data_IF_035580754937
#
_entry.id   IF_035580754937
#
_cell.length_a   1.000
_cell.length_b   1.000
_cell.length_c   1.000
_cell.angle_alpha   90.00
_cell.angle_beta   90.00
_cell.angle_gamma   90.00
#
_symmetry.space_group_name_H-M   'P 1'
#
loop_
_entity.id
_entity.type
_entity.pdbx_description
1 polymer ?
#
# COMPACT_ATOMS: atom_id res chain seq x y z
N UNK A 1 -14.02 36.80 7.73
CA UNK A 1 -13.59 34.95 8.46
C UNK A 1 -12.39 35.12 9.35
N UNK A 2 -12.75 35.22 10.29
CA UNK A 2 -11.67 35.69 11.34
C UNK A 2 -10.39 34.92 11.54
N UNK A 3 -9.51 35.40 11.72
CA UNK A 3 -8.00 34.30 12.27
C UNK A 3 -8.06 33.33 13.02
N UNK A 4 -8.75 33.33 13.96
CA UNK A 4 -9.36 32.20 14.81
C UNK A 4 -9.80 30.52 14.02
N UNK A 5 -10.44 31.01 13.53
CA UNK A 5 -11.68 29.85 12.32
C UNK A 5 -10.68 29.61 11.29
N UNK A 6 -9.38 30.24 11.12
CA UNK A 6 -8.78 29.34 10.11
C UNK A 6 -7.45 28.57 10.69
N UNK A 7 -7.27 29.27 12.04
CA UNK A 7 -6.29 28.23 12.67
C UNK A 7 -6.89 27.14 13.14
N UNK A 8 -8.04 26.66 13.91
CA UNK A 8 -8.66 25.73 14.10
C UNK A 8 -9.16 24.58 13.11
N UNK A 9 -9.38 25.31 11.65
CA UNK A 9 -9.03 24.58 10.46
C UNK A 9 -8.61 23.70 9.45
N UNK A 10 -7.02 24.30 10.31
CA UNK A 10 -5.51 23.68 9.51
C UNK A 10 -5.28 22.60 10.29
N UNK A 11 -5.91 22.95 11.91
CA UNK A 11 -5.56 21.83 12.75
C UNK A 11 -6.09 20.84 12.83
N UNK A 12 -7.39 20.90 12.99
CA UNK A 12 -8.54 20.23 12.41
C UNK A 12 -8.02 18.92 11.02
N UNK A 13 -7.31 19.55 9.88
CA UNK A 13 -7.16 19.01 8.60
C UNK A 13 -5.64 18.50 8.90
N UNK A 14 -4.62 19.09 9.99
CA UNK A 14 -3.44 18.33 10.06
C UNK A 14 -3.68 17.16 10.87
N UNK A 15 -4.50 17.07 11.78
CA UNK A 15 -4.65 16.09 12.39
C UNK A 15 -5.37 15.05 11.64
N UNK A 16 -6.40 15.26 10.95
CA UNK A 16 -7.00 14.41 9.64
C UNK A 16 -6.11 13.53 9.14
N UNK A 17 -4.92 14.36 8.49
CA UNK A 17 -4.00 13.64 7.51
C UNK A 17 -3.24 12.65 8.81
N UNK A 18 -2.59 13.17 9.78
CA UNK A 18 -2.10 12.13 10.95
C UNK A 18 -2.60 11.22 10.71
N UNK A 19 -4.34 10.83 11.59
CA UNK A 19 -5.09 10.41 11.63
C UNK A 19 -5.25 8.86 10.45
N UNK A 20 -5.26 9.39 9.25
CA UNK A 20 -5.82 8.42 8.27
C UNK A 20 -3.83 7.83 7.60
N UNK A 21 -2.97 8.63 7.65
CA UNK A 21 -1.50 7.97 7.58
C UNK A 21 -1.24 6.97 8.32
N UNK A 22 -1.43 7.04 9.90
CA UNK A 22 -1.03 6.26 10.88
C UNK A 22 -1.86 5.03 10.91
N UNK A 23 -3.17 5.30 10.67
CA UNK A 23 -4.17 4.08 10.31
C UNK A 23 -4.23 3.74 9.37
N UNK A 24 -3.43 3.85 8.16
CA UNK A 24 -3.08 2.69 7.16
C UNK A 24 -2.11 2.05 7.78
N UNK A 25 -1.00 2.98 8.08
CA UNK A 25 0.55 2.38 8.05
C UNK A 25 -0.22 0.95 9.67
N UNK A 26 -0.97 1.07 10.89
CA UNK A 26 -1.37 0.49 11.48
C UNK A 26 -2.23 -1.27 10.89
N UNK A 27 -2.96 -0.90 9.90
CA UNK A 27 -3.12 -1.85 9.33
C UNK A 27 -2.57 -2.86 8.51
N UNK A 28 -0.97 -1.90 7.93
CA UNK A 28 -1.18 -2.85 7.09
C UNK A 28 0.63 -3.70 7.69
N UNK A 29 0.67 -3.38 9.24
CA UNK A 29 1.79 -4.11 9.92
C UNK A 29 0.54 -4.92 10.80
N UNK A 30 -0.37 -4.49 10.79
CA UNK A 30 -1.24 -6.04 11.24
C UNK A 30 -1.37 -7.11 10.31
N UNK A 31 -1.01 -7.23 8.89
CA UNK A 31 -1.09 -8.02 8.06
C UNK A 31 0.37 -8.54 7.31
N UNK A 32 1.21 -7.51 7.21
CA UNK A 32 2.34 -7.70 6.66
C UNK A 32 3.42 -7.15 8.06
N UNK A 33 4.05 -7.62 9.20
CA UNK A 33 4.73 -7.24 10.15
C UNK A 33 5.95 -7.67 10.03
N UNK A 34 6.58 -8.13 8.67
CA UNK A 34 8.05 -8.32 8.29
C UNK A 34 8.15 -7.08 6.78
N UNK A 35 7.10 -6.33 6.55
CA UNK A 35 7.29 -5.99 5.07
C UNK A 35 7.75 -3.93 5.29
N UNK A 36 7.77 -3.95 4.65
CA UNK A 36 8.21 -2.16 4.28
C UNK A 36 7.02 -1.53 4.01
N UNK A 37 7.15 -0.55 5.06
CA UNK A 37 5.85 0.67 4.37
C UNK A 37 6.45 2.38 4.29
N UNK A 38 6.16 2.53 2.65
CA UNK A 38 6.89 4.09 2.82
C UNK A 38 5.56 5.37 2.72
N UNK A 39 5.47 6.32 3.09
CA UNK A 39 4.25 7.39 3.37
C UNK A 39 4.75 8.33 3.23
N UNK A 40 4.71 8.92 2.45
CA UNK A 40 5.24 10.74 1.70
C UNK A 40 4.18 11.51 1.19
N UNK A 41 4.07 12.52 2.22
CA UNK A 41 3.42 13.84 1.31
C UNK A 41 3.62 14.45 0.01
N UNK A 42 2.70 14.52 -0.74
CA UNK A 42 3.41 14.34 -2.49
C UNK A 42 2.85 16.09 -2.41
N UNK A 43 1.84 16.50 -2.39
CA UNK A 43 1.45 17.96 -2.54
C UNK A 43 0.70 17.87 -1.17
N UNK A 44 0.14 19.46 -0.92
CA UNK A 44 -0.63 20.09 0.13
C UNK A 44 -1.93 19.03 0.51
N UNK A 45 -2.41 18.41 -0.70
CA UNK A 45 -3.61 17.76 -1.01
C UNK A 45 -3.54 16.04 -0.93
N UNK A 46 -2.59 15.87 -1.30
CA UNK A 46 -2.53 14.74 -1.65
C UNK A 46 -1.06 13.56 -1.16
N UNK A 47 -1.23 12.84 -0.44
CA UNK A 47 -0.06 11.56 -0.30
C UNK A 47 0.32 10.59 -0.56
N UNK A 48 1.36 10.28 -0.76
CA UNK A 48 1.66 8.91 -1.39
C UNK A 48 1.93 8.02 -0.13
N UNK A 49 1.42 6.67 -0.70
CA UNK A 49 2.89 5.40 -0.02
C UNK A 49 2.52 4.40 -0.97
N UNK A 50 3.75 3.84 -1.01
CA UNK A 50 4.15 2.51 -1.31
C UNK A 50 4.71 1.09 -0.33
N UNK A 51 4.38 0.05 -0.34
CA UNK A 51 5.00 -0.84 0.07
C UNK A 51 5.17 -2.23 -0.49
N UNK A 52 5.84 -3.37 0.44
CA UNK A 52 6.09 -4.77 -0.25
C UNK A 52 6.28 -5.37 0.83
N UNK A 53 6.09 -7.07 0.69
CA UNK A 53 5.97 -7.72 2.19
C UNK A 53 7.85 -7.99 2.92
N UNK A 54 8.69 -7.84 1.97
CA UNK A 54 10.14 -7.93 1.93
C UNK A 54 10.98 -6.67 2.96
N UNK A 55 10.93 -6.58 4.12
CA UNK A 55 11.41 -5.17 4.92
C UNK A 55 12.68 -5.39 4.67
N UNK A 56 13.47 -6.12 4.76
CA UNK A 56 15.14 -6.38 4.62
C UNK A 56 15.20 -5.91 3.59
N UNK A 57 16.24 -4.92 3.10
CA UNK A 57 16.39 -4.75 1.67
C UNK A 57 17.71 -6.33 1.23
N UNK A 58 18.63 -6.55 1.80
CA UNK A 58 19.26 -7.67 1.98
C UNK A 58 19.17 -8.84 1.40
N UNK A 59 17.24 -9.12 1.49
CA UNK A 59 16.79 -10.19 1.39
C UNK A 59 16.11 -10.23 -0.31
N UNK A 60 16.25 -8.97 -0.81
CA UNK A 60 16.17 -8.61 -2.14
C UNK A 60 17.20 -8.69 -2.96
N UNK A 61 17.42 -9.92 -4.18
CA UNK A 61 18.70 -9.90 -4.72
C UNK A 61 19.23 -8.42 -5.23
N UNK A 62 18.38 -7.32 -5.77
CA UNK A 62 19.22 -6.37 -6.05
C UNK A 62 19.42 -5.06 -4.78
N UNK A 63 19.25 -5.47 -3.75
CA UNK A 63 18.94 -4.77 -2.47
C UNK A 63 17.80 -3.23 -2.79
N UNK A 64 16.90 -3.23 -4.09
CA UNK A 64 16.11 -2.61 -4.18
C UNK A 64 14.82 -2.85 -3.60
N UNK A 65 13.70 -2.31 -2.90
CA UNK A 65 13.01 -2.64 -2.05
C UNK A 65 11.51 -2.42 -3.33
N UNK A 66 11.87 -1.38 -3.90
CA UNK A 66 11.20 -1.44 -5.74
C UNK A 66 10.83 -2.67 -6.20
N UNK A 67 12.18 -3.70 -6.34
CA UNK A 67 11.96 -4.66 -6.88
C UNK A 67 11.33 -6.20 -5.96
N UNK A 68 10.77 -5.99 -4.87
CA UNK A 68 9.50 -6.64 -3.77
C UNK A 68 8.52 -7.19 -4.95
N UNK A 69 8.20 -8.77 -4.89
CA UNK A 69 7.63 -8.74 -5.89
C UNK A 69 5.85 -8.49 -5.34
N UNK A 70 5.53 -8.16 -4.30
CA UNK A 70 4.65 -7.56 -4.28
C UNK A 70 4.00 -6.39 -3.83
N UNK A 71 4.96 -5.36 -4.49
CA UNK A 71 5.64 -3.69 -4.51
C UNK A 71 3.70 -3.65 -4.65
N UNK A 72 3.15 -2.37 -4.21
CA UNK A 72 2.09 -1.48 -4.62
C UNK A 72 2.59 -0.12 -4.31
N UNK A 73 1.76 0.73 -4.70
CA UNK A 73 1.61 1.89 -4.35
C UNK A 73 0.47 2.71 -4.77
N UNK A 74 -0.13 3.86 -3.77
CA UNK A 74 -1.15 4.54 -3.41
C UNK A 74 -1.04 5.77 -3.25
N UNK A 75 -2.05 6.65 -3.93
CA UNK A 75 -2.35 8.00 -3.48
C UNK A 75 -3.85 8.47 -3.25
N UNK A 76 -3.53 8.99 -2.44
CA UNK A 76 -4.85 9.62 -1.29
C UNK A 76 -4.85 11.02 -1.55
N UNK A 77 -5.92 11.64 -2.31
CA UNK A 77 -6.14 12.80 -2.52
C UNK A 77 -7.39 13.55 -1.13
N UNK A 78 -7.00 14.91 -0.81
CA UNK A 78 -7.63 15.34 0.11
C UNK A 78 -9.10 16.22 -0.91
N UNK A 79 -9.99 15.62 -0.54
CA UNK A 79 -11.47 16.25 -1.34
C UNK A 79 -12.30 17.17 -0.22
N UNK A 80 -13.32 17.41 -0.39
CA UNK A 80 -14.08 18.49 0.38
C UNK A 80 -14.59 17.71 1.63
N UNK A 81 -15.18 16.23 1.45
CA UNK A 81 -16.14 15.66 2.00
C UNK A 81 -15.26 14.36 2.53
N UNK A 82 -13.49 14.72 2.32
CA UNK A 82 -13.03 13.50 2.95
C UNK A 82 -11.87 13.16 1.92
N UNK A 83 -11.57 12.10 1.87
CA UNK A 83 -10.61 11.91 0.77
C UNK A 83 -10.94 10.40 -0.31
N UNK A 84 -10.46 10.59 -1.22
CA UNK A 84 -10.12 9.79 -2.27
C UNK A 84 -8.56 8.79 -2.53
N UNK A 85 -9.01 7.63 -2.51
CA UNK A 85 -7.72 6.28 -3.11
C UNK A 85 -7.65 6.39 -4.54
N UNK A 86 -6.71 6.29 -4.89
CA UNK A 86 -6.64 5.57 -5.97
C UNK A 86 -5.25 4.66 -6.02
N UNK A 87 -5.91 3.18 -6.86
CA UNK A 87 -4.17 2.70 -6.60
C UNK A 87 -3.52 3.53 -8.51
N UNK A 88 -1.65 3.60 -7.94
CA UNK A 88 -1.00 4.04 -8.88
C UNK A 88 -0.99 2.98 -9.96
N UNK A 89 0.01 1.86 -9.00
CA UNK A 89 0.23 0.84 -9.40
C UNK A 89 0.52 -0.30 -8.46
N UNK A 90 0.29 -1.51 -8.78
CA UNK A 90 0.36 -3.17 -8.08
C UNK A 90 0.06 -4.20 -8.64
N UNK A 91 1.10 -5.12 -8.09
CA UNK A 91 0.67 -6.79 -8.73
C UNK A 91 1.05 -7.42 -7.65
N UNK A 92 1.35 -8.48 -7.94
CA UNK A 92 1.93 -10.02 -7.51
C UNK A 92 2.77 -10.46 -8.54
N UNK A 93 4.31 -9.97 -8.73
CA UNK A 93 5.12 -10.92 -9.73
C UNK A 93 5.09 -11.67 -9.60
N UNK A 94 4.73 -12.71 -10.92
CA UNK A 94 4.43 -14.30 -10.71
C UNK A 94 5.83 -14.61 -11.89
N UNK A 95 5.63 -15.90 -11.74
CA UNK A 95 7.21 -17.08 -13.18
C UNK A 95 6.05 -16.82 -14.64
N UNK A 96 6.57 -16.21 -15.56
CA UNK A 96 5.80 -16.07 -16.68
C UNK A 96 5.05 -16.80 -17.22
N UNK A 97 4.02 -16.27 -17.69
CA UNK A 97 3.00 -17.60 -18.70
C UNK A 97 3.23 -17.50 -19.70
N UNK A 98 3.55 -16.54 -20.79
CA UNK A 98 4.34 -17.07 -22.11
C UNK A 98 6.03 -17.19 -21.99
N UNK A 99 6.52 -18.19 -22.71
CA UNK A 99 7.69 -18.35 -22.89
C UNK A 99 8.32 -16.88 -23.17
N UNK A 100 8.21 -15.87 -23.96
CA UNK A 100 9.04 -14.53 -24.05
C UNK A 100 9.15 -13.58 -23.08
N UNK A 101 8.35 -13.33 -21.70
CA UNK A 101 7.79 -12.84 -21.05
C UNK A 101 8.85 -13.13 -19.85
N UNK A 102 9.58 -11.98 -19.28
CA UNK A 102 10.35 -11.96 -18.17
C UNK A 102 9.77 -12.54 -16.96
N UNK A 103 8.41 -12.01 -16.57
CA UNK A 103 7.54 -12.47 -15.74
C UNK A 103 6.00 -11.90 -15.61
N UNK A 104 5.27 -12.69 -15.60
CA UNK A 104 3.52 -12.18 -15.34
C UNK A 104 3.70 -11.23 -14.20
N UNK A 105 2.13 -10.83 -14.12
CA UNK A 105 1.56 -10.59 -12.85
C UNK A 105 0.32 -11.08 -12.56
N UNK A 106 -0.40 -10.62 -11.71
CA UNK A 106 -1.67 -10.96 -10.69
C UNK A 106 -2.28 -9.93 -9.93
N UNK A 107 -3.29 -9.07 -10.28
CA UNK A 107 -3.21 -7.87 -10.14
C UNK A 107 -4.74 -7.93 -8.59
N UNK A 108 -4.75 -7.70 -7.47
CA UNK A 108 -5.31 -7.43 -6.53
C UNK A 108 -6.47 -5.99 -6.83
N UNK A 109 -7.38 -6.36 -7.07
CA UNK A 109 -8.79 -5.44 -7.82
C UNK A 109 -8.38 -4.34 -6.62
N UNK A 110 -8.34 -3.28 -6.94
CA UNK A 110 -8.98 -2.29 -5.88
C UNK A 110 -9.73 -1.22 -6.97
N UNK A 111 -10.66 -0.47 -6.47
CA UNK A 111 -11.50 0.00 -6.70
C UNK A 111 -11.15 1.44 -6.15
N UNK A 112 -11.52 2.48 -6.85
CA UNK A 112 -11.06 3.94 -6.70
C UNK A 112 -12.35 4.16 -5.72
N UNK A 113 -12.01 4.24 -4.45
CA UNK A 113 -12.81 5.15 -3.42
C UNK A 113 -12.67 6.29 -2.47
N UNK A 114 -13.97 6.58 -2.38
CA UNK A 114 -13.81 7.77 -1.70
C UNK A 114 -14.42 7.66 -0.07
N UNK A 115 -14.66 8.64 0.91
CA UNK A 115 -15.12 9.00 1.70
C UNK A 115 -14.15 9.60 2.86
N UNK A 116 -14.84 9.01 4.44
CA UNK A 116 -14.00 9.55 5.41
C UNK A 116 -12.87 8.78 5.97
N UNK A 117 -11.74 9.28 6.92
CA UNK A 117 -10.84 8.15 7.41
C UNK A 117 -11.49 7.12 7.77
N UNK A 118 -12.37 6.60 8.56
CA UNK A 118 -12.34 5.56 9.27
C UNK A 118 -12.63 4.64 8.03
N UNK A 119 -13.56 4.73 6.85
CA UNK A 119 -14.04 4.13 5.84
C UNK A 119 -12.47 3.81 5.14
N UNK A 120 -11.90 4.70 4.54
CA UNK A 120 -10.49 4.49 4.18
C UNK A 120 -9.78 3.60 4.68
N UNK A 121 -9.58 3.32 6.11
CA UNK A 121 -8.66 2.48 6.86
C UNK A 121 -9.36 1.40 6.65
N UNK A 122 -10.91 1.14 6.90
CA UNK A 122 -11.25 -0.17 7.22
C UNK A 122 -11.48 -0.99 5.17
N UNK A 123 -11.22 0.04 4.19
CA UNK A 123 -11.25 -0.25 2.87
C UNK A 123 -9.80 -0.68 2.90
N UNK A 124 -8.70 -0.30 3.30
CA UNK A 124 -7.41 -0.60 3.51
C UNK A 124 -7.58 -1.85 4.21
N UNK A 125 -7.60 -2.43 5.32
CA UNK A 125 -7.60 -3.18 6.36
C UNK A 125 -8.41 -4.99 4.86
N UNK A 126 -9.22 -4.29 4.67
CA UNK A 126 -10.44 -5.61 4.21
C UNK A 126 -9.60 -6.15 2.66
N UNK A 127 -9.32 -4.91 2.07
CA UNK A 127 -7.97 -5.13 0.59
C UNK A 127 -6.42 -5.84 1.24
N UNK A 128 -6.00 -5.74 2.04
CA UNK A 128 -4.69 -6.20 2.75
C UNK A 128 -5.25 -8.13 2.83
N UNK A 129 -6.17 -8.05 3.76
CA UNK A 129 -6.94 -9.26 3.39
C UNK A 129 -7.22 -9.58 2.10
N UNK A 130 -7.52 -9.67 1.23
CA UNK A 130 -7.82 -10.15 -0.06
C UNK A 130 -6.01 -10.26 -0.38
N UNK A 131 -5.53 -9.27 -0.42
CA UNK A 131 -4.11 -9.22 -0.61
C UNK A 131 -3.40 -10.24 -0.12
N UNK A 132 -3.37 -10.94 0.97
CA UNK A 132 -2.82 -11.99 1.45
C UNK A 132 -3.46 -13.19 1.16
N UNK A 133 -4.69 -13.32 0.89
CA UNK A 133 -5.22 -14.62 0.20
C UNK A 133 -4.38 -14.63 -1.02
N UNK A 134 -4.34 -13.65 -1.71
CA UNK A 134 -3.57 -13.58 -3.67
C UNK A 134 -2.19 -13.96 -2.93
N UNK A 135 -1.50 -13.25 -2.43
CA UNK A 135 -0.51 -13.93 -1.96
C UNK A 135 0.22 -15.68 -1.86
N UNK A 136 -0.87 -15.77 -0.83
CA UNK A 136 -1.10 -17.56 -0.51
C UNK A 136 -1.47 -18.02 -1.70
N UNK A 137 -2.31 -17.59 -2.20
CA UNK A 137 -2.72 -19.02 -3.56
C UNK A 137 -1.63 -18.66 -4.66
N UNK A 138 -0.79 -17.80 -4.95
CA UNK A 138 0.06 -17.81 -5.97
C UNK A 138 1.40 -18.34 -5.30
N UNK A 139 1.73 -18.70 -4.22
CA UNK A 139 2.93 -18.45 -3.38
C UNK A 139 3.95 -19.17 -3.94
N UNK A 140 3.70 -20.45 -4.79
CA UNK A 140 4.71 -21.27 -5.06
C UNK A 140 4.80 -20.76 -6.54
N UNK A 141 4.60 -19.67 -7.25
CA UNK A 141 4.11 -19.13 -8.43
C UNK A 141 4.98 -17.89 -8.43
N UNK A 142 5.38 -17.05 -7.44
CA UNK A 142 6.02 -15.97 -7.21
C UNK A 142 7.14 -15.88 -7.67
N UNK A 143 7.38 -15.07 -8.94
CA UNK A 143 8.92 -14.78 -9.44
C UNK A 143 10.08 -14.93 -8.56
N UNK A 144 10.82 -15.60 -9.05
CA UNK A 144 11.98 -15.91 -8.01
C UNK A 144 11.42 -15.98 -6.73
N UNK A 145 10.69 -17.22 -6.23
CA UNK A 145 10.17 -17.31 -4.94
C UNK A 145 11.41 -17.99 -4.40
N UNK A 146 12.31 -18.78 -4.69
CA UNK A 146 13.25 -19.44 -4.21
C UNK A 146 13.77 -18.33 -3.33
N UNK A 147 14.00 -17.03 -3.73
CA UNK A 147 15.14 -16.10 -3.16
C UNK A 147 14.80 -15.30 -2.51
N UNK A 148 13.57 -15.86 -1.70
CA UNK A 148 12.97 -15.30 -0.39
C UNK A 148 12.60 -16.56 0.49
N UNK A 149 12.63 -15.74 1.87
CA UNK A 149 12.27 -16.14 3.30
C UNK A 149 10.83 -16.98 2.92
N UNK A 150 10.32 -17.70 3.78
CA UNK A 150 8.51 -17.95 4.26
C UNK A 150 8.41 -17.71 4.88
N UNK A 151 9.06 -16.38 5.62
CA UNK A 151 8.66 -15.35 6.65
C UNK A 151 8.14 -14.53 6.04
N UNK A 152 7.86 -14.06 4.59
CA UNK A 152 7.33 -12.84 4.46
C UNK A 152 6.08 -13.45 4.06
N UNK A 153 5.56 -14.84 3.78
CA UNK A 153 4.44 -15.43 2.90
C UNK A 153 3.08 -15.65 3.64
N UNK A 154 3.76 -16.21 5.24
CA UNK A 154 2.65 -16.76 6.67
C UNK A 154 1.53 -15.58 7.08
#
# INVERSE_FOLDING_TARGET
>A
MDIINKIDLVLENENNEKEIMDGIKNVFEKHFSNGWFNLRKISSDSIGFSFGIIGDKKELSSGILDNDPVHHKFMIRKEEMGWEVKNLFGSIAINPKEKYMAMSSVKTKFRKTKGDTKKIISTFDKWFVKLKSLIKDNEENIYQRSNYSDKFFK
#
